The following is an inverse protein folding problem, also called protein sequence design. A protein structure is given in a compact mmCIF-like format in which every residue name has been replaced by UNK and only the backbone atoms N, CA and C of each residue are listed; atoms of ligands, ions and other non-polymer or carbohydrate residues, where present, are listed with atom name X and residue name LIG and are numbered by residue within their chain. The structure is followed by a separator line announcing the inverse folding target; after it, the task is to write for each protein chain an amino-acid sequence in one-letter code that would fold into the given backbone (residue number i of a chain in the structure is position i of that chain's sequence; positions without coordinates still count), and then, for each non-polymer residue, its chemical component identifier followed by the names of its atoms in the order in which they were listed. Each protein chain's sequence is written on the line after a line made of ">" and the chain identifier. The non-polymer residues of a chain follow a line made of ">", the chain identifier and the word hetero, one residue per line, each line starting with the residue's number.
data_IF_167677956672
#
_entry.id   IF_167677956672
#
_cell.length_a   1.000
_cell.length_b   1.000
_cell.length_c   1.000
_cell.angle_alpha   90.00
_cell.angle_beta   90.00
_cell.angle_gamma   90.00
#
_symmetry.space_group_name_H-M   'P 1'
#
loop_
_entity.id
_entity.type
_entity.pdbx_description
1 polymer ?
#
# COMPACT_ATOMS: atom_id res chain seq x y z
N UNK A 1 -2.85 -20.83 -16.61
CA UNK A 1 -3.84 -19.85 -16.82
C UNK A 1 -2.97 -18.55 -17.88
N UNK A 2 -3.56 -18.27 -19.38
CA UNK A 2 -2.91 -17.04 -19.57
C UNK A 2 -3.48 -16.05 -18.83
N UNK A 3 -2.45 -14.95 -18.86
CA UNK A 3 -2.97 -14.08 -17.98
C UNK A 3 -4.03 -12.97 -18.21
N UNK A 4 -4.44 -12.60 -19.17
CA UNK A 4 -5.75 -12.26 -19.47
C UNK A 4 -7.00 -12.95 -19.04
N UNK A 5 -6.98 -14.08 -19.22
CA UNK A 5 -7.76 -15.21 -18.21
C UNK A 5 -8.01 -14.92 -17.44
N UNK A 6 -6.57 -14.87 -16.61
CA UNK A 6 -6.61 -14.76 -15.14
C UNK A 6 -7.17 -13.46 -14.06
N UNK A 7 -6.56 -12.35 -15.13
CA UNK A 7 -6.99 -10.79 -15.36
C UNK A 7 -8.45 -10.78 -15.21
N UNK A 8 -9.06 -11.36 -16.45
CA UNK A 8 -10.78 -10.96 -16.41
C UNK A 8 -11.76 -11.80 -15.76
N UNK A 9 -10.78 -12.88 -15.26
CA UNK A 9 -11.22 -13.60 -14.16
C UNK A 9 -11.44 -12.40 -12.79
N UNK A 10 -10.35 -12.25 -12.12
CA UNK A 10 -10.18 -10.88 -11.48
C UNK A 10 -10.68 -9.85 -11.10
N UNK A 11 -11.40 -9.59 -12.51
CA UNK A 11 -11.74 -8.12 -12.71
C UNK A 11 -13.27 -8.38 -12.60
N UNK A 12 -14.04 -9.53 -13.32
CA UNK A 12 -15.10 -10.31 -13.52
C UNK A 12 -15.95 -10.43 -12.01
N UNK A 13 -15.40 -10.99 -10.80
CA UNK A 13 -15.46 -11.29 -9.18
C UNK A 13 -14.92 -10.16 -8.67
N UNK A 14 -14.32 -9.04 -9.14
CA UNK A 14 -13.78 -7.75 -8.42
C UNK A 14 -15.51 -6.89 -8.78
N UNK A 15 -16.26 -6.80 -10.05
CA UNK A 15 -16.99 -6.16 -10.05
C UNK A 15 -18.35 -6.81 -9.78
N UNK A 16 -18.64 -8.10 -9.46
CA UNK A 16 -19.70 -8.87 -8.62
C UNK A 16 -19.38 -8.34 -7.34
N UNK A 17 -18.59 -8.21 -6.28
CA UNK A 17 -18.00 -7.63 -4.98
C UNK A 17 -18.38 -6.74 -5.13
N UNK A 18 -18.06 -5.65 -5.93
CA UNK A 18 -18.29 -4.27 -6.05
C UNK A 18 -20.00 -3.58 -6.02
N UNK A 19 -20.67 -4.34 -6.87
CA UNK A 19 -22.12 -4.34 -7.31
C UNK A 19 -23.07 -5.65 -6.14
N UNK A 20 -22.42 -6.13 -5.53
CA UNK A 20 -22.59 -7.12 -4.58
C UNK A 20 -23.09 -5.69 -3.13
N UNK A 21 -21.58 -5.59 -2.91
CA UNK A 21 -21.47 -4.22 -1.97
C UNK A 21 -22.29 -2.82 -2.18
N UNK A 22 -22.06 -2.43 -3.49
CA UNK A 22 -23.66 -0.89 -3.37
C UNK A 22 -24.60 -1.77 -3.76
N UNK A 23 -25.38 -3.01 -3.59
CA UNK A 23 -26.93 -3.20 -3.77
C UNK A 23 -26.90 -3.43 -1.89
N UNK A 24 -25.82 -4.49 -1.31
CA UNK A 24 -26.51 -4.34 0.26
C UNK A 24 -25.92 -3.57 1.10
N UNK A 25 -24.21 -3.76 1.46
CA UNK A 25 -23.53 -3.05 2.30
C UNK A 25 -23.55 -1.67 2.52
N UNK A 26 -22.99 -1.10 0.84
CA UNK A 26 -22.87 0.39 0.81
C UNK A 26 -21.95 0.91 1.71
N UNK A 27 -20.87 0.18 1.76
CA UNK A 27 -19.36 0.95 2.18
C UNK A 27 -18.89 1.36 1.30
N UNK A 28 -17.87 2.44 1.50
CA UNK A 28 -16.57 2.76 0.74
C UNK A 28 -16.13 1.66 -0.45
N UNK A 29 -16.16 2.21 -1.69
CA UNK A 29 -16.07 0.69 -2.29
C UNK A 29 -14.96 -0.53 -1.91
N UNK A 30 -13.58 0.35 -1.59
CA UNK A 30 -12.86 -0.78 -0.99
C UNK A 30 -12.71 -1.41 -0.07
N UNK A 31 -13.72 -1.21 0.82
CA UNK A 31 -13.90 -1.63 2.33
C UNK A 31 -14.93 -2.54 1.76
N UNK A 32 -15.67 -1.97 1.10
CA UNK A 32 -16.85 -2.91 0.59
C UNK A 32 -16.79 -4.43 -0.06
N UNK A 33 -15.81 -4.02 -1.10
CA UNK A 33 -15.31 -5.09 -1.67
C UNK A 33 -14.62 -6.33 -0.93
N UNK A 34 -13.94 -5.92 -0.04
CA UNK A 34 -12.69 -6.23 1.07
C UNK A 34 -13.65 -7.34 1.92
N UNK A 35 -14.46 -6.25 2.36
CA UNK A 35 -15.61 -7.34 3.46
C UNK A 35 -16.41 -8.42 2.62
N UNK A 36 -17.10 -7.77 1.46
CA UNK A 36 -17.53 -9.03 0.52
C UNK A 36 -16.85 -10.27 0.19
N UNK A 37 -15.49 -10.05 -0.42
CA UNK A 37 -14.25 -11.04 -0.56
C UNK A 37 -13.94 -11.82 0.52
N UNK A 38 -14.38 -11.43 1.93
CA UNK A 38 -14.14 -12.09 2.89
C UNK A 38 -15.03 -13.02 3.33
N UNK A 39 -16.15 -12.54 3.48
CA UNK A 39 -17.38 -13.11 3.81
C UNK A 39 -17.61 -14.17 2.51
N UNK A 40 -17.16 -14.39 0.95
CA UNK A 40 -17.16 -15.31 0.32
C UNK A 40 -15.98 -15.88 0.85
N UNK A 41 -14.50 -16.08 0.95
CA UNK A 41 -13.91 -16.71 1.30
C UNK A 41 -14.12 -17.67 1.97
N UNK A 42 -15.11 -16.90 3.59
CA UNK A 42 -15.44 -17.78 4.69
C UNK A 42 -16.41 -18.84 4.29
N UNK A 43 -17.41 -18.37 3.16
CA UNK A 43 -18.42 -19.04 2.40
C UNK A 43 -17.92 -20.35 1.80
N UNK A 44 -16.61 -20.34 1.21
CA UNK A 44 -15.95 -20.93 0.59
C UNK A 44 -15.43 -22.29 1.55
N UNK A 45 -14.56 -22.02 2.90
CA UNK A 45 -14.32 -22.44 3.71
C UNK A 45 -15.48 -23.61 4.25
N UNK A 46 -16.20 -22.97 4.46
CA UNK A 46 -17.82 -23.57 5.56
C UNK A 46 -18.03 -24.58 4.20
N UNK A 47 -18.33 -24.12 3.22
CA UNK A 47 -18.79 -25.28 1.98
C UNK A 47 -17.97 -26.54 1.68
N UNK A 48 -16.47 -26.06 2.18
CA UNK A 48 -15.70 -26.94 1.51
C UNK A 48 -15.94 -28.29 3.07
N UNK A 49 -16.28 -27.68 4.20
CA UNK A 49 -15.96 -28.50 5.55
C UNK A 49 -17.72 -29.04 5.17
N UNK A 50 -18.96 -28.49 4.31
CA UNK A 50 -19.75 -29.57 4.44
C UNK A 50 -19.86 -30.34 3.33
N UNK A 51 -18.76 -30.74 2.23
CA UNK A 51 -18.19 -31.76 1.45
C UNK A 51 -18.00 -31.22 -0.12
N UNK A 52 -18.44 -29.83 -0.08
CA UNK A 52 -18.35 -29.14 -1.13
C UNK A 52 -16.74 -28.51 -1.90
N UNK A 53 -16.02 -29.16 -1.93
CA UNK A 53 -14.37 -28.77 -2.06
C UNK A 53 -14.19 -28.13 -3.50
N UNK A 54 -14.86 -28.62 -4.52
CA UNK A 54 -14.49 -27.82 -5.30
C UNK A 54 -13.71 -26.61 -6.21
N UNK A 55 -14.92 -25.55 -5.29
CA UNK A 55 -14.83 -24.03 -5.43
C UNK A 55 -13.00 -23.74 -4.86
N UNK A 56 -13.23 -24.67 -3.53
CA UNK A 56 -11.90 -23.89 -3.11
C UNK A 56 -11.09 -24.55 -3.05
N UNK A 57 -11.25 -25.86 -3.95
CA UNK A 57 -9.44 -26.26 -5.07
C UNK A 57 -9.53 -25.40 -6.17
N UNK A 58 -10.59 -24.81 -6.46
CA UNK A 58 -10.11 -24.17 -7.87
C UNK A 58 -9.74 -22.44 -7.36
N UNK A 59 -10.18 -22.06 -6.44
CA UNK A 59 -10.09 -20.68 -5.97
C UNK A 59 -8.47 -20.61 -5.65
N UNK A 60 -8.25 -21.70 -4.88
CA UNK A 60 -6.47 -21.99 -4.77
C UNK A 60 -5.30 -22.22 -5.90
N UNK A 61 -6.06 -22.93 -6.68
CA UNK A 61 -5.15 -23.45 -8.23
C UNK A 61 -4.98 -22.10 -8.74
N UNK A 62 -5.98 -21.15 -8.93
CA UNK A 62 -6.27 -19.28 -9.83
C UNK A 62 -5.12 -18.89 -8.52
N UNK A 63 -5.33 -18.81 -7.63
CA UNK A 63 -4.63 -17.87 -6.60
C UNK A 63 -2.89 -18.11 -6.60
N UNK A 64 -2.71 -19.35 -6.79
CA UNK A 64 -1.35 -20.13 -7.00
C UNK A 64 -0.61 -19.84 -8.11
N UNK A 65 -1.35 -19.58 -8.99
CA UNK A 65 -0.73 -18.58 -10.15
C UNK A 65 -0.13 -17.31 -10.35
N UNK A 66 -0.73 -16.98 -9.14
CA UNK A 66 -0.45 -14.94 -8.98
C UNK A 66 0.96 -15.17 -8.03
N UNK A 67 1.83 -14.91 -8.37
CA UNK A 67 3.08 -13.97 -7.42
C UNK A 67 2.43 -12.54 -7.08
N UNK A 68 2.07 -12.59 -6.00
CA UNK A 68 1.18 -11.73 -5.17
C UNK A 68 2.51 -10.55 -4.94
N UNK A 69 3.45 -10.73 -4.52
CA UNK A 69 4.59 -9.91 -4.21
C UNK A 69 5.13 -8.86 -5.55
N UNK A 70 5.26 -9.73 -6.72
CA UNK A 70 5.65 -9.58 -8.06
C UNK A 70 5.00 -8.65 -8.65
N UNK A 71 3.41 -9.15 -8.67
CA UNK A 71 2.12 -8.69 -8.76
C UNK A 71 1.95 -7.17 -8.28
N UNK A 72 2.08 -6.85 -6.62
CA UNK A 72 1.52 -5.88 -5.90
C UNK A 72 3.07 -5.00 -6.06
N UNK A 73 4.01 -5.70 -5.18
CA UNK A 73 5.30 -4.44 -5.34
C UNK A 73 6.09 -4.23 -6.77
N UNK A 74 6.29 -4.88 -7.36
CA UNK A 74 7.07 -4.80 -8.87
C UNK A 74 6.09 -3.61 -9.79
N UNK A 75 4.76 -4.33 -9.97
CA UNK A 75 3.86 -3.44 -10.84
C UNK A 75 2.89 -2.69 -10.30
N UNK A 76 1.91 -3.10 -9.41
CA UNK A 76 1.02 -2.02 -9.03
C UNK A 76 1.41 -0.57 -8.27
N UNK A 77 2.21 -1.20 -7.21
CA UNK A 77 2.56 -0.01 -6.31
C UNK A 77 3.15 1.44 -6.80
N UNK A 78 4.20 1.08 -7.89
CA UNK A 78 4.42 2.50 -8.17
C UNK A 78 3.20 3.01 -8.98
N UNK A 79 2.32 2.91 -9.86
CA UNK A 79 1.09 3.26 -10.27
C UNK A 79 0.29 3.85 -9.43
N UNK A 80 -0.02 2.78 -7.77
CA UNK A 80 -0.41 3.31 -7.08
C UNK A 80 -0.11 5.04 -6.45
N UNK A 81 0.98 4.83 -5.69
CA UNK A 81 2.23 6.23 -5.72
C UNK A 81 1.92 6.99 -6.92
N UNK A 82 2.26 6.70 -7.60
CA UNK A 82 1.82 8.02 -8.90
C UNK A 82 0.74 8.74 -8.84
N UNK A 83 -0.59 7.81 -8.88
CA UNK A 83 -1.95 8.26 -9.18
C UNK A 83 -2.18 9.04 -7.45
N UNK A 84 -1.75 8.66 -6.42
CA UNK A 84 -2.16 8.97 -5.16
C UNK A 84 -1.27 10.52 -5.36
N UNK A 85 0.05 10.31 -5.79
CA UNK A 85 1.02 12.21 -5.67
C UNK A 85 0.00 13.03 -7.22
N UNK A 86 -0.84 12.50 -7.72
CA UNK A 86 -1.12 13.60 -8.89
C UNK A 86 -2.50 14.33 -8.12
N UNK A 87 -3.24 13.76 -6.97
CA UNK A 87 -3.59 14.19 -6.19
C UNK A 87 -3.88 15.19 -4.95
N UNK A 88 -2.12 15.57 -5.01
CA UNK A 88 -1.71 15.94 -4.00
C UNK A 88 -1.51 17.44 -4.25
N UNK A 89 -2.00 18.46 -3.60
CA UNK A 89 -2.03 20.27 -3.94
C UNK A 89 -0.28 20.20 -3.12
N UNK A 90 0.77 20.19 -3.89
CA UNK A 90 2.08 21.03 -3.23
C UNK A 90 2.19 22.10 -2.45
N UNK A 91 1.45 23.07 -2.95
CA UNK A 91 1.27 24.50 -2.14
C UNK A 91 0.50 24.19 -0.80
N UNK A 92 0.16 23.78 -0.88
CA UNK A 92 -1.04 23.69 0.14
C UNK A 92 -0.30 22.30 1.31
N UNK A 93 0.40 21.61 0.88
CA UNK A 93 1.51 20.33 1.39
C UNK A 93 2.79 21.10 1.98
N UNK A 94 3.16 21.89 1.04
CA UNK A 94 4.20 23.03 1.51
C UNK A 94 4.07 23.97 3.10
N UNK A 95 3.21 24.11 3.24
CA UNK A 95 2.30 24.96 3.91
C UNK A 95 2.09 24.15 5.76
N UNK A 96 1.98 23.01 5.05
CA UNK A 96 1.87 21.71 6.28
C UNK A 96 3.16 21.01 6.65
N UNK A 97 3.99 21.44 5.90
CA UNK A 97 5.44 20.03 5.50
C UNK A 97 5.84 20.01 7.36
N UNK A 98 5.88 20.39 8.22
CA UNK A 98 6.35 19.95 9.25
C UNK A 98 5.49 18.91 10.21
N UNK A 99 4.28 19.34 10.11
CA UNK A 99 3.20 18.38 10.87
C UNK A 99 3.54 17.35 9.71
N UNK A 100 3.35 16.99 8.63
CA UNK A 100 3.22 15.88 7.45
C UNK A 100 4.26 15.14 7.83
N UNK A 101 5.52 15.76 7.70
CA UNK A 101 6.80 15.00 7.93
C UNK A 101 7.28 14.35 9.03
N UNK A 102 6.33 15.25 10.23
CA UNK A 102 6.67 14.41 11.68
C UNK A 102 5.60 13.20 11.85
N UNK A 103 4.28 13.37 11.15
CA UNK A 103 2.94 12.15 11.57
C UNK A 103 4.05 10.83 10.29
N UNK A 104 4.20 11.51 9.45
CA UNK A 104 5.08 10.16 8.14
C UNK A 104 5.95 9.73 8.53
N UNK A 105 7.29 10.36 9.60
CA UNK A 105 8.22 9.52 10.22
C UNK A 105 8.15 9.11 11.28
N UNK A 106 8.11 10.47 12.24
CA UNK A 106 7.92 9.81 13.74
C UNK A 106 7.04 9.45 14.18
N UNK A 107 5.51 9.21 13.53
CA UNK A 107 4.55 8.70 13.58
C UNK A 107 4.43 7.22 12.80
N UNK A 108 5.25 7.06 12.07
CA UNK A 108 5.35 5.23 11.01
C UNK A 108 6.37 4.74 12.20
N UNK A 109 7.49 5.70 12.71
CA UNK A 109 8.25 4.31 13.82
C UNK A 109 7.75 4.31 14.72
N UNK A 110 7.26 5.51 15.13
CA UNK A 110 6.34 4.81 16.90
C UNK A 110 5.55 3.79 16.34
N UNK A 111 4.43 4.14 15.29
CA UNK A 111 3.35 2.96 15.04
C UNK A 111 3.86 2.23 14.75
N UNK A 112 5.23 1.46 14.68
CA UNK A 112 5.82 0.26 14.12
C UNK A 112 6.45 -0.56 15.64
N UNK A 113 7.18 0.28 16.70
CA UNK A 113 7.19 0.24 17.95
C UNK A 113 5.81 -0.75 18.58
N UNK A 114 4.80 0.20 18.51
CA UNK A 114 3.91 0.12 19.24
C UNK A 114 3.09 -1.16 18.57
N UNK A 115 3.13 -1.54 17.37
CA UNK A 115 2.63 -2.71 16.52
C UNK A 115 3.27 -3.83 17.29
N UNK A 116 4.19 -3.41 16.74
CA UNK A 116 5.10 -4.80 16.51
C UNK A 116 5.42 -5.39 18.41
N UNK A 117 5.20 -4.30 19.36
CA UNK A 117 5.59 -4.87 20.38
C UNK A 117 4.24 -5.48 20.93
N UNK A 118 3.06 -5.00 20.55
CA UNK A 118 1.98 -5.37 21.12
C UNK A 118 1.54 -6.94 20.19
N UNK A 119 1.83 -6.53 19.42
CA UNK A 119 2.21 -8.38 18.56
C UNK A 119 2.85 -8.80 19.36
N UNK A 120 3.98 -8.89 19.26
CA UNK A 120 4.81 -9.54 20.25
C UNK A 120 4.41 -10.24 21.83
N UNK A 121 3.53 -9.51 22.62
CA UNK A 121 2.60 -9.96 23.84
C UNK A 121 1.62 -10.48 23.50
N UNK A 122 0.82 -9.78 22.55
CA UNK A 122 -0.12 -11.11 22.34
C UNK A 122 0.25 -12.22 21.96
N UNK A 123 0.80 -12.50 21.48
CA UNK A 123 1.32 -14.05 20.16
C UNK A 123 2.19 -14.79 21.56
N UNK A 124 3.12 -13.90 22.13
CA UNK A 124 3.48 -15.03 23.42
C UNK A 124 2.58 -15.46 24.44
N UNK A 125 1.22 -14.49 24.83
CA UNK A 125 0.54 -14.40 25.93
C UNK A 125 -0.58 -15.73 24.89
N UNK A 126 -0.45 -16.31 23.51
CA UNK A 126 -1.24 -17.26 22.96
C UNK A 126 -0.85 -18.69 22.99
N UNK A 127 0.87 -18.49 23.52
CA UNK A 127 1.48 -19.74 23.06
C UNK A 127 2.75 -19.37 22.17
N UNK A 128 2.57 -18.71 21.20
CA UNK A 128 3.29 -18.65 19.80
C UNK A 128 4.23 -17.61 19.97
N UNK A 129 5.82 -18.57 20.24
CA UNK A 129 6.62 -17.88 20.34
C UNK A 129 7.80 -17.52 19.35
N UNK A 130 7.12 -16.34 19.08
CA UNK A 130 7.89 -15.73 17.62
C UNK A 130 8.91 -14.57 17.62
N UNK A 131 10.04 -14.44 17.12
CA UNK A 131 11.35 -13.65 17.70
C UNK A 131 10.40 -12.30 17.66
N UNK A 132 11.17 -11.06 18.47
CA UNK A 132 10.49 -9.53 18.62
C UNK A 132 10.79 -9.17 17.60
N UNK A 133 12.08 -9.58 16.59
CA UNK A 133 12.22 -8.55 15.19
C UNK A 133 11.53 -9.18 14.24
N UNK A 134 10.80 -9.76 14.00
CA UNK A 134 9.56 -10.34 13.05
C UNK A 134 8.15 -9.70 13.41
N UNK A 135 7.92 -9.70 14.40
CA UNK A 135 7.13 -8.88 15.21
C UNK A 135 7.46 -7.36 15.03
N UNK A 136 8.18 -6.65 15.16
CA UNK A 136 8.96 -5.13 14.76
C UNK A 136 8.91 -5.45 13.07
N UNK A 137 9.36 -6.46 12.04
CA UNK A 137 8.67 -6.07 10.83
C UNK A 137 7.84 -5.96 10.80
N UNK A 138 6.26 -7.13 11.22
CA UNK A 138 5.67 -6.94 11.10
C UNK A 138 4.63 -5.39 11.31
N UNK A 139 5.10 -4.88 12.45
CA UNK A 139 4.58 -3.60 12.80
C UNK A 139 5.04 -2.21 11.69
N UNK A 140 6.68 -2.36 11.01
CA UNK A 140 6.74 -1.60 10.11
C UNK A 140 5.73 -2.12 8.68
N UNK A 141 5.43 -2.88 8.56
CA UNK A 141 4.33 -3.37 7.19
C UNK A 141 3.55 -2.57 7.35
N UNK A 142 2.78 -2.80 8.20
CA UNK A 142 1.19 -2.75 8.76
C UNK A 142 1.44 -0.89 9.64
N UNK A 143 2.32 -0.41 9.58
CA UNK A 143 2.07 0.93 10.17
C UNK A 143 2.05 2.08 8.96
N UNK A 144 2.33 1.92 7.58
CA UNK A 144 1.52 2.79 6.67
C UNK A 144 0.09 2.56 6.28
N UNK A 145 -0.17 3.95 5.81
CA UNK A 145 -1.51 4.19 6.25
C UNK A 145 -2.26 4.78 4.60
N UNK A 146 -3.32 4.16 4.00
CA UNK A 146 -4.07 4.22 2.95
C UNK A 146 -5.39 5.43 2.42
N UNK A 147 -4.47 6.83 1.85
CA UNK A 147 -5.32 8.00 2.43
C UNK A 147 -6.53 7.68 1.38
N UNK A 148 -6.60 6.95 0.34
CA UNK A 148 -7.91 6.43 -0.72
C UNK A 148 -8.95 6.01 -0.03
N UNK A 149 -8.83 5.28 0.62
CA UNK A 149 -9.81 4.45 1.40
C UNK A 149 -10.81 5.66 2.49
N UNK A 150 -9.84 6.20 3.48
CA UNK A 150 -10.39 6.97 4.24
C UNK A 150 -10.82 8.74 3.66
N UNK A 151 -10.10 8.62 2.45
CA UNK A 151 -10.72 9.86 2.30
C UNK A 151 -11.95 10.49 1.48
N UNK A 152 -12.79 9.18 0.78
CA UNK A 152 -13.89 9.11 0.61
C UNK A 152 -15.12 9.23 1.68
N UNK A 153 -14.27 8.90 3.24
CA UNK A 153 -15.61 9.21 3.91
C UNK A 153 -15.40 10.42 4.70
N UNK A 154 -14.13 11.06 4.82
CA UNK A 154 -13.97 12.16 5.11
C UNK A 154 -14.37 13.48 4.53
N UNK A 155 -14.39 12.86 3.20
CA UNK A 155 -14.91 14.08 2.00
C UNK A 155 -16.68 14.01 2.40
N UNK A 156 -17.16 13.10 2.71
CA UNK A 156 -19.00 13.01 3.08
C UNK A 156 -19.00 13.23 4.47
N UNK A 157 -18.03 13.44 5.32
CA UNK A 157 -18.40 13.86 6.73
C UNK A 157 -17.83 15.50 7.07
N UNK A 158 -17.79 16.14 5.73
CA UNK A 158 -17.68 17.09 6.10
C UNK A 158 -16.38 18.09 6.29
N UNK A 159 -15.15 16.88 6.19
CA UNK A 159 -13.28 17.50 6.55
C UNK A 159 -13.20 18.80 5.93
N UNK A 160 -12.97 19.67 6.53
CA UNK A 160 -11.75 20.27 5.74
C UNK A 160 -11.04 20.18 5.67
N UNK A 161 -10.69 20.85 3.55
CA UNK A 161 -9.20 20.87 2.80
C UNK A 161 -8.39 20.61 3.88
N UNK A 162 -7.75 21.46 4.63
CA UNK A 162 -6.59 21.49 5.37
C UNK A 162 -6.38 20.06 5.81
N UNK A 163 -7.48 19.48 6.53
CA UNK A 163 -7.47 17.74 7.17
C UNK A 163 -6.74 17.04 6.07
N UNK A 164 -7.97 17.41 4.84
CA UNK A 164 -7.26 16.05 3.89
C UNK A 164 -6.30 16.69 3.04
N UNK A 165 -5.93 17.87 2.95
CA UNK A 165 -3.90 17.61 2.51
C UNK A 165 -3.37 17.33 3.66
N UNK A 166 -3.70 17.65 4.84
CA UNK A 166 -2.49 16.70 6.08
C UNK A 166 -2.62 15.43 6.07
N UNK A 167 -3.58 14.89 5.59
CA UNK A 167 -4.12 13.08 5.56
C UNK A 167 -3.21 12.63 4.56
N UNK A 168 -3.76 13.44 3.27
CA UNK A 168 -3.07 12.67 2.28
C UNK A 168 -1.83 13.04 1.99
N UNK A 169 -0.86 14.22 2.98
CA UNK A 169 0.17 14.20 2.88
C UNK A 169 1.26 13.02 3.37
N UNK A 170 0.45 12.77 4.25
CA UNK A 170 0.96 12.10 5.43
C UNK A 170 1.36 10.86 5.04
N UNK A 171 -0.04 9.97 4.23
CA UNK A 171 -0.08 9.26 3.55
C UNK A 171 0.87 8.99 2.59
N UNK A 172 1.19 9.82 2.05
CA UNK A 172 1.85 9.59 0.52
C UNK A 172 3.42 9.56 0.87
N UNK A 173 4.14 10.03 2.04
CA UNK A 173 5.37 9.98 2.44
C UNK A 173 5.55 8.93 3.57
N UNK A 174 4.40 8.78 4.24
CA UNK A 174 4.68 7.37 5.28
C UNK A 174 5.03 6.00 4.47
N UNK A 175 4.35 6.04 3.52
CA UNK A 175 5.37 4.49 2.49
C UNK A 175 6.38 4.72 2.46
N UNK A 176 6.89 5.86 2.19
CA UNK A 176 8.43 5.76 2.15
C UNK A 176 9.29 5.58 3.04
N UNK A 177 9.01 6.04 4.50
CA UNK A 177 9.39 6.08 5.36
C UNK A 177 9.61 4.35 5.65
N UNK A 178 8.08 3.74 5.63
CA UNK A 178 8.00 2.58 5.99
C UNK A 178 8.90 1.63 5.31
N UNK A 179 8.35 1.71 4.11
CA UNK A 179 10.14 0.80 3.06
C UNK A 179 11.09 0.71 3.65
N UNK A 180 11.94 2.17 3.87
CA UNK A 180 13.11 1.81 4.41
C UNK A 180 13.39 1.94 5.89
N UNK A 181 12.01 1.84 6.94
CA UNK A 181 11.99 1.19 8.14
C UNK A 181 11.91 -0.62 7.87
N UNK A 182 11.59 -0.92 6.75
CA UNK A 182 11.16 -2.50 6.86
C UNK A 182 12.28 -3.18 6.20
N UNK A 183 13.26 -2.81 5.26
CA UNK A 183 14.18 -2.70 4.67
C UNK A 183 15.49 -2.95 5.56
N UNK A 184 15.74 -1.79 6.80
CA UNK A 184 16.93 -1.77 7.75
C UNK A 184 15.91 -3.53 9.02
N UNK A 185 14.88 -3.27 9.14
CA UNK A 185 14.32 -4.51 10.29
C UNK A 185 14.70 -5.19 9.39
N UNK A 186 14.24 -6.09 7.96
CA UNK A 186 14.37 -7.22 7.18
C UNK A 186 15.81 -7.48 7.43
N UNK A 187 17.28 -6.74 7.16
CA UNK A 187 18.35 -7.13 6.72
C UNK A 187 18.74 -7.46 8.22
N UNK A 188 18.45 -7.17 9.66
CA UNK A 188 18.92 -7.42 10.39
C UNK A 188 18.26 -8.71 10.74
N UNK A 189 16.57 -9.18 10.69
CA UNK A 189 15.92 -10.27 10.82
C UNK A 189 16.67 -11.74 9.74
N UNK A 190 17.35 -11.46 8.31
CA UNK A 190 17.30 -12.04 7.60
C UNK A 190 18.65 -12.27 7.27
N UNK A 191 19.73 -11.35 7.39
CA UNK A 191 21.26 -11.01 6.95
C UNK A 191 22.01 -11.32 8.28
N UNK A 192 21.73 -10.32 8.96
CA UNK A 192 22.10 -10.44 10.52
C UNK A 192 23.40 -9.45 10.59
N UNK A 193 22.62 -8.63 10.22
CA UNK A 193 23.29 -7.06 9.53
C UNK A 193 23.72 -6.50 10.99
N UNK A 194 24.87 -6.01 10.79
CA UNK A 194 25.52 -5.31 12.12
C UNK A 194 24.96 -3.98 12.03
N UNK A 195 24.17 -3.66 13.12
CA UNK A 195 23.02 -2.45 13.51
C UNK A 195 24.50 -1.42 13.26
N UNK A 196 24.88 -0.70 12.42
CA UNK A 196 25.61 0.40 12.42
C UNK A 196 24.45 1.67 11.71
N UNK A 197 24.79 3.10 12.51
CA UNK A 197 24.14 3.40 12.29
C UNK A 197 24.53 4.38 10.79
N UNK A 198 26.02 4.17 10.36
CA UNK A 198 26.41 4.62 9.05
C UNK A 198 25.20 3.78 7.75
N UNK A 199 25.61 2.49 8.22
CA UNK A 199 24.62 1.93 7.07
C UNK A 199 23.59 1.98 7.30
N UNK A 200 22.55 2.20 8.06
CA UNK A 200 21.37 2.62 8.32
C UNK A 200 20.98 4.39 7.15
N UNK A 201 21.89 4.60 7.90
CA UNK A 201 22.11 6.47 7.30
C UNK A 201 22.67 6.06 5.66
N UNK A 202 22.97 5.68 5.16
CA UNK A 202 23.22 5.45 4.20
C UNK A 202 22.55 4.83 2.84
N UNK A 203 21.82 3.68 3.73
CA UNK A 203 20.63 3.24 3.09
C UNK A 203 19.52 4.13 3.14
N UNK A 204 19.16 4.96 3.95
CA UNK A 204 18.14 5.78 4.13
C UNK A 204 18.47 6.85 2.58
N UNK A 205 19.94 7.43 2.60
CA UNK A 205 20.26 8.64 1.79
C UNK A 205 20.27 7.82 0.57
N UNK A 206 20.49 6.99 -0.13
CA UNK A 206 19.97 6.27 -1.14
C UNK A 206 18.50 6.34 -1.60
N UNK A 207 17.78 5.19 -0.51
CA UNK A 207 16.53 5.21 -0.95
C UNK A 207 15.58 7.13 -0.90
N UNK A 208 15.83 7.76 -0.30
CA UNK A 208 15.09 8.71 0.30
C UNK A 208 15.42 9.62 -0.80
N UNK A 209 17.07 9.80 -0.38
CA UNK A 209 17.36 11.15 -1.35
C UNK A 209 17.62 10.39 -2.73
N UNK A 210 18.54 9.52 -3.23
CA UNK A 210 18.37 8.94 -4.19
C UNK A 210 16.87 8.72 -5.12
N UNK A 211 16.02 8.36 -4.59
CA UNK A 211 14.82 7.91 -5.08
C UNK A 211 14.33 9.32 -5.30
N UNK A 212 14.09 10.67 -4.62
CA UNK A 212 13.12 11.93 -4.88
C UNK A 212 14.45 12.45 -5.96
N UNK A 213 15.64 12.69 -6.10
CA UNK A 213 16.55 13.03 -7.07
C UNK A 213 16.53 12.56 -8.49
N UNK A 214 16.39 10.95 -8.48
CA UNK A 214 15.74 10.25 -9.69
C UNK A 214 14.37 10.73 -10.33
N UNK A 215 13.50 10.75 -9.28
CA UNK A 215 12.00 11.01 -9.44
C UNK A 215 12.62 12.08 -10.06
N UNK A 216 12.74 13.56 -9.30
CA UNK A 216 12.68 14.94 -9.73
C UNK A 216 13.03 14.97 -11.38
N UNK A 217 14.20 14.24 -11.77
CA UNK A 217 15.16 14.37 -12.64
C UNK A 217 14.11 13.73 -14.16
N UNK A 218 13.62 12.19 -13.84
CA UNK A 218 12.74 11.55 -14.94
C UNK A 218 11.18 13.18 -14.91
N UNK A 219 10.67 12.94 -13.75
CA UNK A 219 9.50 13.98 -13.77
C UNK A 219 9.50 15.06 -14.65
N UNK A 220 10.76 15.96 -14.30
CA UNK A 220 11.08 16.79 -15.16
C UNK A 220 11.16 16.44 -16.73
N UNK A 221 11.91 15.60 -17.17
CA UNK A 221 12.11 15.50 -18.63
C UNK A 221 10.91 15.31 -18.53
N UNK A 222 9.86 14.33 -18.37
CA UNK A 222 8.88 14.14 -19.18
C UNK A 222 7.56 15.38 -18.96
N UNK A 223 7.78 16.05 -17.67
CA UNK A 223 7.19 17.53 -17.78
C UNK A 223 7.74 18.08 -18.84
N UNK A 224 9.38 18.47 -19.35
CA UNK A 224 9.40 18.66 -20.32
C UNK A 224 9.44 18.10 -22.03
N UNK A 225 8.56 16.50 -21.99
CA UNK A 225 8.09 16.52 -23.18
C UNK A 225 6.37 16.87 -23.25
N UNK A 226 5.87 16.86 -22.33
CA UNK A 226 4.46 16.71 -22.23
C UNK A 226 3.98 18.17 -22.73
N UNK A 227 4.85 19.55 -22.31
CA UNK A 227 4.93 20.50 -22.88
C UNK A 227 5.43 21.15 -24.34
N UNK A 228 5.43 20.14 -24.59
CA UNK A 228 5.80 19.86 -26.43
C UNK A 228 5.13 19.08 -27.25
N UNK A 229 4.22 18.64 -26.70
CA UNK A 229 3.10 17.26 -27.38
C UNK A 229 1.78 18.15 -27.13
N UNK A 230 0.82 18.53 -28.32
CA UNK A 230 -0.21 18.52 -28.47
C UNK A 230 -1.25 17.82 -28.87
N UNK A 231 -0.87 16.31 -27.92
CA UNK A 231 -1.62 15.06 -28.92
C UNK A 231 -1.90 14.66 -27.47
N UNK A 232 -3.28 14.04 -27.45
CA UNK A 232 -3.99 13.53 -25.70
C UNK A 232 -3.66 12.04 -25.34
N UNK A 233 -3.34 11.25 -26.92
CA UNK A 233 -2.83 9.92 -26.57
C UNK A 233 -1.12 9.84 -26.33
N UNK A 234 -0.41 10.86 -26.89
CA UNK A 234 1.42 10.85 -26.08
C UNK A 234 1.06 10.67 -24.52
N UNK A 235 0.10 12.29 -24.14
CA UNK A 235 0.48 12.39 -22.94
C UNK A 235 0.24 11.79 -22.27
N UNK A 236 -0.81 10.36 -22.20
CA UNK A 236 -1.26 9.34 -21.57
C UNK A 236 -0.08 8.45 -21.55
N UNK A 237 0.42 8.67 -22.79
CA UNK A 237 1.57 7.42 -22.82
C UNK A 237 3.24 7.82 -21.93
N UNK A 238 3.16 9.25 -22.29
CA UNK A 238 4.58 9.72 -21.40
C UNK A 238 4.46 9.67 -19.66
N UNK A 239 2.76 9.79 -19.08
CA UNK A 239 2.36 10.08 -17.90
C UNK A 239 2.32 8.61 -17.38
N UNK A 240 1.94 7.39 -18.41
CA UNK A 240 1.82 5.97 -17.91
C UNK A 240 3.25 5.18 -17.85
N UNK A 241 4.19 5.90 -19.09
CA UNK A 241 5.76 5.57 -18.50
C UNK A 241 6.64 5.68 -17.70
N UNK A 242 6.25 7.33 -16.82
CA UNK A 242 6.62 7.84 -15.79
C UNK A 242 6.77 6.59 -14.59
#
# INVERSE_FOLDING_TARGET
>A
MDILTLSSMLLTVSALFAYVNYRLFKLPTTIGIMVVSLLFSVALVVLSRAGFSEGIVYAREVIGQIDFNQALMNGMLAWLLFAGALHVNLSELIDKRWIVGILASVGVITSTFIVGTGTYYILNALGFEISYIYCLLFGSLISPTDPVAVMGVLKTAGATKSLETKIAGESLFNDGVAIVVFLVIFGIAVHGDPISVPHIGGLFLQEAVGGAVFGFLIGWVVLQMLMRVDNYQVEVLLTLAL
#
